data_IF_906416601618
#
_entry.id   IF_906416601618
#
_cell.length_a   1.000
_cell.length_b   1.000
_cell.length_c   1.000
_cell.angle_alpha   90.00
_cell.angle_beta   90.00
_cell.angle_gamma   90.00
#
_symmetry.space_group_name_H-M   'P 1'
#
loop_
_entity.id
_entity.type
_entity.pdbx_description
1 polymer ?
#
# COMPACT_ATOMS: atom_id res chain seq x y z
N UNK A 1 4.66 43.85 11.61
CA UNK A 1 5.20 42.25 12.72
C UNK A 1 4.56 41.16 11.83
N UNK A 2 5.59 40.30 11.92
CA UNK A 2 5.80 39.35 10.37
C UNK A 2 5.30 38.00 11.13
N UNK A 3 3.87 37.58 10.43
CA UNK A 3 2.83 36.19 10.86
C UNK A 3 3.53 35.24 9.98
N UNK A 4 4.94 34.81 9.82
CA UNK A 4 6.09 33.90 8.95
C UNK A 4 6.28 32.94 9.93
N UNK A 5 5.90 33.19 11.53
CA UNK A 5 6.34 32.20 12.26
C UNK A 5 5.90 30.81 12.48
N UNK A 6 4.72 30.53 12.36
CA UNK A 6 3.73 29.75 13.36
C UNK A 6 3.14 28.34 12.34
N UNK A 7 3.92 28.45 11.49
CA UNK A 7 3.74 27.28 10.67
C UNK A 7 4.61 26.05 10.33
N UNK A 8 5.81 25.90 10.53
CA UNK A 8 6.71 25.11 10.40
C UNK A 8 6.52 23.91 11.16
N UNK A 9 5.78 23.58 12.37
CA UNK A 9 5.87 22.55 13.14
C UNK A 9 4.32 22.10 12.76
N UNK A 10 2.92 22.17 12.38
CA UNK A 10 2.06 22.03 12.72
C UNK A 10 1.30 20.36 11.68
N UNK A 11 1.56 19.16 12.46
CA UNK A 11 1.02 18.33 12.09
C UNK A 11 0.08 17.94 10.79
N UNK A 12 0.61 17.41 9.79
CA UNK A 12 -0.06 17.19 8.47
C UNK A 12 -1.25 16.17 8.63
N UNK A 13 -2.06 16.25 9.62
CA UNK A 13 -3.52 15.31 9.55
C UNK A 13 -4.21 14.94 8.11
N UNK A 14 -4.06 15.55 7.19
CA UNK A 14 -4.74 15.16 6.18
C UNK A 14 -3.65 14.33 5.18
N UNK A 15 -2.30 13.86 5.50
CA UNK A 15 -1.90 12.46 4.91
C UNK A 15 -1.92 11.60 6.08
N UNK A 16 -2.87 11.66 7.27
CA UNK A 16 -2.67 10.54 8.25
C UNK A 16 -4.24 10.23 7.84
N UNK A 17 -4.92 11.01 7.29
CA UNK A 17 -6.50 10.33 6.88
C UNK A 17 -6.23 10.13 5.57
N UNK A 18 -5.54 10.08 4.62
CA UNK A 18 -5.62 9.36 3.05
C UNK A 18 -4.42 7.90 3.58
N UNK A 19 -3.80 8.12 4.06
CA UNK A 19 -3.36 6.77 4.90
C UNK A 19 -4.00 5.62 5.41
N UNK A 20 -4.95 6.32 6.30
CA UNK A 20 -6.18 5.59 6.64
C UNK A 20 -7.27 5.00 5.12
N UNK A 21 -7.32 6.44 4.77
CA UNK A 21 -8.51 5.97 3.43
C UNK A 21 -8.09 5.12 2.72
N UNK A 22 -6.67 5.09 2.17
CA UNK A 22 -5.95 4.14 1.53
C UNK A 22 -5.99 2.80 1.63
N UNK A 23 -5.77 2.35 3.04
CA UNK A 23 -5.47 1.36 3.83
C UNK A 23 -6.90 0.53 3.63
N UNK A 24 -8.07 1.48 3.84
CA UNK A 24 -9.28 1.13 4.02
C UNK A 24 -9.75 1.02 2.70
N UNK A 25 -9.36 1.09 1.59
CA UNK A 25 -9.83 0.81 0.38
C UNK A 25 -8.73 -0.46 -0.31
N UNK A 26 -7.83 -1.03 0.38
CA UNK A 26 -6.79 -1.78 0.32
C UNK A 26 -7.55 -2.96 0.70
N UNK A 27 -8.07 -3.19 2.09
CA UNK A 27 -9.00 -3.85 2.57
C UNK A 27 -9.94 -4.84 1.71
N UNK A 28 -10.88 -3.71 1.03
CA UNK A 28 -12.31 -3.83 0.16
C UNK A 28 -11.19 -4.66 -1.52
N UNK A 29 -10.32 -3.85 -1.67
CA UNK A 29 -9.65 -4.39 -2.66
C UNK A 29 -9.07 -6.24 -2.64
N UNK A 30 -8.50 -5.97 -1.37
CA UNK A 30 -8.83 -7.72 -1.48
C UNK A 30 -10.12 -8.63 -1.08
N UNK A 31 -10.91 -8.24 -0.73
CA UNK A 31 -12.31 -8.67 -0.42
C UNK A 31 -12.35 -8.84 -2.15
N UNK A 32 -12.80 -8.10 -3.06
CA UNK A 32 -12.87 -8.10 -4.37
C UNK A 32 -11.91 -9.20 -5.76
N UNK A 33 -10.66 -9.04 -4.67
CA UNK A 33 -9.32 -9.94 -5.13
C UNK A 33 -10.31 -11.52 -5.22
N UNK A 34 -11.15 -11.79 -4.25
CA UNK A 34 -12.11 -12.60 -4.07
C UNK A 34 -12.97 -13.24 -5.27
N UNK A 35 -13.55 -12.39 -5.82
CA UNK A 35 -14.11 -12.03 -6.61
C UNK A 35 -14.07 -11.88 -8.08
N UNK A 36 -13.00 -11.29 -8.74
CA UNK A 36 -12.31 -10.57 -9.75
C UNK A 36 -11.33 -12.19 -10.55
N UNK A 37 -11.61 -12.21 -11.44
CA UNK A 37 -11.01 -13.10 -12.34
C UNK A 37 -9.34 -13.09 -12.31
N UNK A 38 -8.59 -12.50 -11.49
CA UNK A 38 -7.45 -12.27 -11.56
C UNK A 38 -6.65 -13.11 -10.39
N UNK A 39 -5.77 -13.70 -11.02
CA UNK A 39 -4.92 -14.96 -9.91
C UNK A 39 -5.11 -14.75 -8.76
N UNK A 40 -5.56 -15.58 -7.64
CA UNK A 40 -5.10 -14.89 -5.78
C UNK A 40 -5.28 -16.71 -5.27
N UNK A 41 -5.56 -16.61 -3.86
CA UNK A 41 -5.36 -17.58 -3.05
C UNK A 41 -6.13 -18.49 -3.58
N UNK A 42 -7.60 -17.97 -3.06
CA UNK A 42 -8.77 -18.50 -3.11
C UNK A 42 -9.81 -17.61 -3.89
N UNK A 43 -10.79 -18.14 -4.50
CA UNK A 43 -12.02 -17.76 -5.53
C UNK A 43 -13.33 -17.86 -4.87
N UNK A 44 -14.31 -17.12 -4.94
CA UNK A 44 -15.56 -17.27 -5.00
C UNK A 44 -15.90 -18.40 -6.31
N UNK A 45 -16.90 -19.05 -6.14
CA UNK A 45 -17.57 -19.64 -7.33
C UNK A 45 -18.10 -18.53 -8.37
N UNK A 46 -18.33 -17.20 -7.89
CA UNK A 46 -19.16 -16.16 -8.53
C UNK A 46 -17.68 -15.53 -9.67
N UNK A 47 -16.55 -15.68 -9.37
CA UNK A 47 -15.50 -15.03 -9.70
C UNK A 47 -15.73 -15.38 -11.02
N UNK A 48 -15.56 -13.88 -11.77
CA UNK A 48 -15.41 -13.23 -13.41
C UNK A 48 -15.33 -11.79 -13.47
N UNK A 49 -15.13 -11.55 -14.44
CA UNK A 49 -14.52 -10.21 -15.16
C UNK A 49 -15.33 -9.00 -14.84
N UNK A 50 -16.50 -9.22 -14.28
CA UNK A 50 -17.89 -7.90 -13.99
C UNK A 50 -17.17 -7.04 -12.89
N UNK A 51 -16.26 -7.50 -12.19
CA UNK A 51 -16.26 -6.26 -11.29
C UNK A 51 -14.88 -5.92 -11.78
N UNK A 52 -13.77 -6.28 -12.65
CA UNK A 52 -13.09 -5.77 -12.92
C UNK A 52 -12.63 -4.22 -13.28
N UNK A 53 -13.41 -3.52 -13.46
CA UNK A 53 -13.83 -2.45 -13.20
C UNK A 53 -13.77 -1.57 -12.17
N UNK A 54 -14.60 -1.96 -11.45
CA UNK A 54 -14.14 -1.48 -9.69
C UNK A 54 -12.85 -2.05 -9.32
N UNK A 55 -11.86 -2.93 -9.37
CA UNK A 55 -11.00 -3.04 -8.88
C UNK A 55 -9.69 -2.55 -9.13
N UNK A 56 -10.27 -2.14 -11.00
CA UNK A 56 -9.41 -0.53 -11.81
C UNK A 56 -9.34 0.57 -10.61
N UNK A 57 -10.25 1.23 -10.34
CA UNK A 57 -10.69 2.13 -9.63
C UNK A 57 -9.93 3.04 -8.39
N UNK A 58 -9.12 1.54 -7.62
CA UNK A 58 -8.22 2.36 -6.64
C UNK A 58 -7.03 1.20 -6.88
N UNK A 59 -6.81 0.06 -8.06
CA UNK A 59 -5.69 -0.13 -8.31
C UNK A 59 -4.39 0.50 -8.56
N UNK A 60 -4.72 1.26 -9.16
CA UNK A 60 -3.59 2.00 -10.22
C UNK A 60 -2.92 2.71 -8.77
N UNK A 61 -3.39 3.55 -8.25
CA UNK A 61 -2.52 5.02 -7.16
C UNK A 61 -2.72 4.33 -5.99
N UNK A 62 -3.83 3.63 -5.41
CA UNK A 62 -3.67 3.30 -3.71
C UNK A 62 -1.90 2.80 -3.31
N UNK A 63 -1.31 2.04 -3.78
CA UNK A 63 -0.46 1.35 -3.30
C UNK A 63 0.79 3.07 -3.43
N UNK A 64 1.05 3.40 -4.66
CA UNK A 64 1.84 4.48 -5.10
C UNK A 64 1.74 5.64 -4.27
N UNK A 65 0.48 5.90 -4.01
CA UNK A 65 0.10 7.61 -2.67
C UNK A 65 0.27 7.13 -1.40
N UNK A 66 0.34 5.22 -0.90
CA UNK A 66 1.14 4.68 0.25
C UNK A 66 2.62 5.42 0.75
N UNK A 67 3.28 5.06 -0.69
CA UNK A 67 4.99 4.98 -0.88
C UNK A 67 5.20 6.75 -0.87
N UNK A 68 4.14 7.72 -1.37
CA UNK A 68 4.64 8.94 -1.42
C UNK A 68 4.47 9.67 0.04
N UNK A 69 3.16 9.14 0.82
CA UNK A 69 3.22 9.67 2.13
C UNK A 69 3.59 9.27 2.97
N UNK A 70 4.86 7.84 2.67
CA UNK A 70 5.74 7.11 3.47
C UNK A 70 6.80 8.05 3.36
N UNK A 71 7.29 8.37 2.07
CA UNK A 71 7.85 9.25 1.96
C UNK A 71 8.19 10.95 2.69
N UNK A 72 6.90 11.58 2.67
CA UNK A 72 6.78 12.69 3.40
C UNK A 72 7.07 11.74 4.94
N UNK A 73 6.34 11.04 5.14
CA UNK A 73 6.57 10.78 6.57
C UNK A 73 7.66 10.94 7.06
N UNK A 74 8.67 10.23 6.56
CA UNK A 74 10.44 9.89 6.48
C UNK A 74 11.25 11.01 6.39
N UNK A 75 10.54 12.43 5.77
CA UNK A 75 11.19 13.54 5.53
C UNK A 75 10.75 13.98 7.28
N UNK A 76 9.60 14.17 7.78
CA UNK A 76 9.27 14.80 8.60
C UNK A 76 10.06 13.65 10.10
N UNK A 77 10.41 12.78 9.73
CA UNK A 77 11.45 12.26 11.09
C UNK A 77 13.00 12.42 11.08
N UNK A 78 13.41 12.52 9.44
CA UNK A 78 14.38 12.94 9.07
C UNK A 78 14.96 14.15 9.84
N UNK A 79 13.98 15.40 9.56
CA UNK A 79 14.42 16.77 10.35
C UNK A 79 14.23 16.60 11.32
N UNK A 80 13.94 15.59 12.38
CA UNK A 80 13.81 15.72 13.83
C UNK A 80 14.77 14.69 14.82
N UNK A 81 15.49 13.89 14.11
CA UNK A 81 15.92 12.52 14.18
C UNK A 81 17.79 12.60 13.72
N UNK A 82 18.76 11.92 14.19
CA UNK A 82 19.98 11.75 14.07
C UNK A 82 19.76 9.99 13.29
N UNK A 83 20.22 9.94 11.78
CA UNK A 83 19.88 8.57 11.31
C UNK A 83 20.02 7.19 11.77
N UNK A 84 21.18 6.92 13.13
CA UNK A 84 21.21 5.59 13.48
C UNK A 84 19.79 5.95 14.58
N UNK A 85 19.32 6.71 15.14
CA UNK A 85 18.25 7.11 16.10
C UNK A 85 16.69 6.72 14.86
N UNK A 86 16.52 6.84 13.76
CA UNK A 86 15.96 6.40 12.62
C UNK A 86 15.95 5.83 12.25
N UNK A 87 16.93 4.87 11.91
CA UNK A 87 17.14 3.45 11.40
C UNK A 87 16.56 2.32 12.74
N UNK A 88 17.27 2.59 13.96
CA UNK A 88 16.92 2.10 15.04
C UNK A 88 15.18 2.05 15.13
N UNK A 89 14.48 3.30 15.73
CA UNK A 89 13.28 3.23 15.41
C UNK A 89 12.13 2.57 14.25
N UNK A 90 12.73 2.73 12.98
CA UNK A 90 12.22 2.05 11.70
C UNK A 90 12.38 0.93 11.64
N UNK A 91 13.33 0.10 11.79
CA UNK A 91 13.74 -1.37 12.18
C UNK A 91 12.88 -1.84 13.23
N UNK A 92 12.59 -1.16 14.47
CA UNK A 92 11.84 -1.73 15.94
C UNK A 92 10.65 -1.75 15.47
N UNK A 93 10.15 -0.52 14.97
CA UNK A 93 8.45 -0.78 14.03
C UNK A 93 7.81 -1.61 13.04
N UNK A 94 8.85 -1.97 11.89
CA UNK A 94 8.23 -2.97 10.86
C UNK A 94 9.31 -4.25 10.41
N UNK A 95 10.40 -4.50 11.31
CA UNK A 95 10.56 -5.87 11.43
C UNK A 95 10.20 -7.06 11.77
N UNK A 96 9.78 -6.36 13.51
CA UNK A 96 8.85 -7.18 13.98
C UNK A 96 7.39 -7.91 14.18
N UNK A 97 6.92 -6.94 13.31
CA UNK A 97 5.14 -7.15 12.50
C UNK A 97 5.95 -7.77 11.20
N UNK A 98 6.86 -7.82 10.65
CA UNK A 98 7.14 -8.13 9.38
C UNK A 98 7.65 -9.87 9.59
N UNK A 99 8.15 -10.01 10.69
CA UNK A 99 8.94 -11.10 10.67
C UNK A 99 7.34 -12.17 11.47
N UNK A 100 6.78 -11.82 12.08
CA UNK A 100 5.80 -11.92 13.09
C UNK A 100 4.80 -12.50 11.89
N UNK A 101 4.19 -11.57 11.23
CA UNK A 101 3.24 -11.81 9.84
C UNK A 101 3.63 -12.82 8.94
N UNK A 102 5.04 -12.89 8.53
CA UNK A 102 5.56 -13.91 8.04
C UNK A 102 5.72 -15.35 8.56
N UNK A 103 5.19 -15.85 9.67
CA UNK A 103 5.67 -17.28 10.68
C UNK A 103 3.93 -17.30 11.24
N UNK A 104 3.17 -16.35 11.67
CA UNK A 104 1.83 -16.49 12.28
C UNK A 104 0.60 -16.43 12.06
N UNK A 105 0.77 -15.01 10.65
CA UNK A 105 -0.47 -14.66 10.00
C UNK A 105 -0.59 -15.07 8.76
N UNK A 106 0.47 -15.26 8.12
CA UNK A 106 0.62 -15.47 6.71
C UNK A 106 0.61 -16.93 6.42
N UNK A 107 1.24 -17.91 7.42
CA UNK A 107 0.77 -19.44 6.78
C UNK A 107 -0.34 -20.17 6.39
N UNK A 108 -1.60 -19.04 7.27
CA UNK A 108 -2.86 -20.09 7.18
C UNK A 108 -3.36 -19.69 5.71
N UNK A 109 -2.90 -18.41 5.02
CA UNK A 109 -3.51 -18.35 3.77
C UNK A 109 -2.47 -18.84 3.03
N UNK A 110 -1.35 -19.35 3.03
CA UNK A 110 -0.79 -20.58 2.03
C UNK A 110 -1.39 -21.55 2.22
N UNK A 111 -1.58 -22.07 3.61
CA UNK A 111 -2.56 -23.49 3.68
C UNK A 111 -3.50 -23.37 2.44
N UNK A 112 -4.75 -22.63 3.08
CA UNK A 112 -5.32 -22.43 2.27
C UNK A 112 -5.48 -22.35 0.88
N UNK A 113 -4.35 -22.03 0.61
CA UNK A 113 -4.02 -22.27 -1.01
C UNK A 113 -3.61 -23.43 -1.56
N UNK A 114 -2.72 -23.73 -1.24
CA UNK A 114 -2.39 -25.57 -1.41
C UNK A 114 -3.07 -26.49 -1.14
N UNK A 115 -4.40 -26.33 0.17
CA UNK A 115 -5.11 -27.68 0.04
C UNK A 115 -6.38 -26.68 -1.49
N UNK A 116 -7.05 -25.92 -1.83
CA UNK A 116 -7.38 -25.68 -2.70
C UNK A 116 -7.37 -26.23 -4.02
N UNK A 117 -5.97 -25.18 -4.39
CA UNK A 117 -5.55 -25.74 -5.95
C UNK A 117 -4.83 -27.31 -5.92
N UNK A 118 -4.12 -27.66 -5.00
CA UNK A 118 -3.17 -28.59 -5.50
C UNK A 118 -3.58 -30.08 -4.53
N UNK A 119 -4.96 -29.74 -3.45
CA UNK A 119 -5.46 -30.80 -3.00
C UNK A 119 -4.71 -31.20 -1.52
N UNK A 120 -3.89 -30.30 -1.12
CA UNK A 120 -3.05 -30.88 -0.07
C UNK A 120 -3.57 -31.43 1.16
N UNK A 121 -3.52 -32.75 1.59
CA UNK A 121 -4.07 -32.98 2.57
C UNK A 121 -3.53 -34.01 3.93
N UNK A 122 -2.14 -33.63 4.30
CA UNK A 122 -1.32 -33.97 4.95
C UNK A 122 -1.48 -33.28 6.29
N UNK A 123 -2.36 -32.12 6.53
CA UNK A 123 -2.81 -31.40 7.63
C UNK A 123 -1.91 -30.58 7.86
N UNK A 124 -2.40 -29.53 8.59
CA UNK A 124 -1.85 -28.40 9.61
C UNK A 124 -0.70 -27.99 10.04
N UNK A 125 -0.61 -29.16 10.50
CA UNK A 125 1.13 -29.22 11.33
C UNK A 125 2.39 -30.01 10.66
N UNK A 126 2.17 -30.60 9.58
CA UNK A 126 2.83 -31.36 8.30
C UNK A 126 3.39 -29.90 7.78
N UNK A 127 2.16 -29.50 7.09
CA UNK A 127 2.46 -28.21 6.50
C UNK A 127 3.37 -26.98 7.09
N UNK A 128 2.95 -26.61 8.68
CA UNK A 128 3.72 -25.68 8.80
C UNK A 128 5.43 -25.91 9.19
N UNK A 129 5.38 -27.60 9.49
CA UNK A 129 7.02 -27.79 9.54
C UNK A 129 7.86 -28.15 8.50
N UNK A 130 6.49 -27.87 7.12
CA UNK A 130 7.48 -27.43 5.63
C UNK A 130 7.52 -26.28 5.13
N UNK A 131 6.73 -25.35 5.97
CA UNK A 131 6.78 -24.21 5.85
C UNK A 131 7.91 -23.72 6.11
N UNK A 132 8.14 -23.57 7.75
CA UNK A 132 9.28 -22.75 8.42
C UNK A 132 10.56 -23.59 7.97
N UNK A 133 10.52 -24.67 7.23
CA UNK A 133 12.25 -25.17 7.02
C UNK A 133 12.41 -24.74 5.80
N UNK A 134 11.72 -23.72 5.31
CA UNK A 134 11.87 -23.08 3.70
C UNK A 134 11.84 -24.33 2.92
N UNK A 135 11.98 -25.65 2.62
CA UNK A 135 11.30 -26.43 1.87
C UNK A 135 9.90 -26.89 1.35
N UNK A 136 9.01 -26.21 1.20
CA UNK A 136 7.71 -26.42 0.93
C UNK A 136 7.61 -27.19 -0.15
N UNK A 137 8.33 -27.18 -0.99
CA UNK A 137 8.31 -27.95 -2.39
C UNK A 137 7.15 -27.61 -3.18
N UNK A 138 5.69 -27.21 -3.05
CA UNK A 138 4.41 -26.59 -3.37
C UNK A 138 5.00 -25.90 -4.99
N UNK A 139 4.47 -25.82 -5.91
CA UNK A 139 4.38 -25.04 -7.09
C UNK A 139 2.71 -25.00 -7.31
N UNK A 140 2.65 -23.31 -7.74
CA UNK A 140 1.25 -22.85 -8.13
C UNK A 140 0.88 -22.35 -9.08
N UNK A 141 0.58 -22.80 -10.25
CA UNK A 141 0.29 -22.17 -11.57
C UNK A 141 1.66 -22.35 -12.29
N UNK A 142 2.65 -23.66 -11.94
CA UNK A 142 3.39 -23.68 -12.59
C UNK A 142 5.00 -23.37 -12.29
N UNK A 143 4.18 -22.37 -10.73
CA UNK A 143 5.41 -21.85 -10.40
C UNK A 143 5.75 -21.76 -9.01
N UNK A 144 7.07 -21.85 -8.27
CA UNK A 144 7.34 -22.04 -6.96
C UNK A 144 7.07 -21.69 -6.17
N UNK A 145 6.01 -21.71 -5.68
CA UNK A 145 5.84 -21.82 -3.49
C UNK A 145 6.94 -21.12 -2.51
N UNK A 146 7.45 -19.73 -2.66
CA UNK A 146 8.36 -19.51 -1.76
C UNK A 146 7.74 -19.41 -0.58
N UNK A 147 8.69 -20.34 0.08
CA UNK A 147 7.89 -20.04 1.94
C UNK A 147 9.50 -20.21 2.75
N UNK A 148 8.97 -19.18 3.94
CA UNK A 148 8.34 -18.70 4.34
C UNK A 148 7.83 -17.18 3.32
N UNK A 149 6.36 -17.23 3.40
CA UNK A 149 6.52 -15.83 2.42
C UNK A 149 5.64 -14.48 3.16
N UNK A 150 5.85 -13.46 2.39
CA UNK A 150 5.39 -12.39 3.48
C UNK A 150 4.07 -12.49 2.59
N UNK A 151 3.68 -13.01 1.43
CA UNK A 151 2.06 -12.13 1.06
C UNK A 151 1.98 -10.48 0.95
N UNK A 152 0.80 -10.25 1.20
CA UNK A 152 0.48 -8.43 1.23
C UNK A 152 1.26 -8.24 2.04
N UNK A 153 2.29 -8.50 3.28
CA UNK A 153 3.31 -7.75 3.84
C UNK A 153 4.42 -6.89 2.98
N UNK A 154 4.60 -7.08 1.52
CA UNK A 154 5.91 -7.32 1.11
C UNK A 154 5.95 -5.48 1.21
N UNK A 155 5.05 -4.71 1.21
CA UNK A 155 4.93 -3.33 1.52
C UNK A 155 5.79 -3.14 2.71
N UNK A 156 5.57 -3.84 3.58
CA UNK A 156 6.84 -3.35 4.56
C UNK A 156 7.72 -3.54 4.26
N UNK A 157 8.09 -4.41 4.39
CA UNK A 157 9.49 -4.83 3.48
C UNK A 157 10.48 -3.99 2.36
N UNK A 158 9.28 -3.63 1.69
CA UNK A 158 10.32 -2.24 0.78
C UNK A 158 10.06 -1.02 1.64
N UNK A 159 8.84 -0.32 2.45
CA UNK A 159 9.03 0.60 2.72
C UNK A 159 10.06 0.40 4.01
N UNK A 160 10.96 -0.52 4.32
CA UNK A 160 11.69 -0.61 5.46
C UNK A 160 13.42 -0.05 4.42
N UNK A 161 13.39 -0.94 3.44
CA UNK A 161 14.27 -0.74 2.35
C UNK A 161 14.56 0.49 2.12
N UNK A 162 13.72 1.01 1.54
CA UNK A 162 13.63 2.26 0.97
C UNK A 162 13.59 3.24 2.25
N UNK A 163 13.58 3.30 3.33
CA UNK A 163 13.66 4.28 4.84
C UNK A 163 15.04 3.87 4.42
N UNK A 164 15.91 3.01 4.73
CA UNK A 164 17.16 2.68 4.79
C UNK A 164 17.81 3.19 3.67
N UNK A 165 17.82 3.15 2.31
CA UNK A 165 18.22 3.98 1.41
C UNK A 165 18.20 5.33 1.96
N UNK A 166 17.03 5.79 1.90
CA UNK A 166 17.23 7.21 2.35
C UNK A 166 17.82 7.85 3.54
N UNK A 167 18.06 6.65 4.48
CA UNK A 167 18.63 7.54 5.68
C UNK A 167 20.18 7.09 5.35
N UNK A 168 20.95 6.28 4.26
CA UNK A 168 22.12 6.33 4.07
C UNK A 168 22.70 6.97 3.02
N UNK A 169 21.84 7.69 1.98
CA UNK A 169 21.83 8.64 1.29
C UNK A 169 21.31 10.20 1.48
N UNK A 170 21.28 10.11 2.60
CA UNK A 170 20.48 11.49 3.35
C UNK A 170 21.80 12.78 3.14
N UNK A 171 23.08 12.53 3.23
CA UNK A 171 24.12 13.67 3.03
C UNK A 171 24.12 14.06 1.40
N UNK A 172 24.06 13.09 0.35
CA UNK A 172 24.02 12.60 -1.04
C UNK A 172 22.40 13.85 -1.00
N UNK A 173 21.30 13.16 -0.43
CA UNK A 173 20.21 13.70 -0.93
C UNK A 173 19.93 15.62 -0.43
N UNK A 174 20.81 16.48 0.53
CA UNK A 174 20.87 17.21 0.95
C UNK A 174 21.88 18.28 0.15
N UNK A 175 22.81 17.62 -0.72
CA UNK A 175 24.22 18.40 -1.60
C UNK A 175 23.55 18.60 -3.01
N UNK A 176 22.32 17.55 -3.54
CA UNK A 176 21.58 17.88 -4.92
C UNK A 176 21.37 18.82 -5.26
N UNK A 177 21.64 19.84 -6.04
CA UNK A 177 21.16 21.00 -6.32
C UNK A 177 19.20 21.00 -6.96
N UNK A 178 18.36 20.64 -5.79
CA UNK A 178 17.47 20.28 -6.59
C UNK A 178 16.39 21.55 -6.53
N UNK A 179 16.68 22.80 -6.36
CA UNK A 179 16.20 23.78 -6.21
C UNK A 179 15.28 24.06 -7.85
N UNK A 180 16.09 24.00 -8.49
CA UNK A 180 15.15 24.27 -10.36
C UNK A 180 14.41 23.20 -10.30
N UNK A 181 14.44 21.70 -10.06
CA UNK A 181 13.22 20.73 -10.21
C UNK A 181 12.11 21.18 -9.25
N UNK A 182 12.14 21.76 -8.09
CA UNK A 182 11.55 21.78 -6.92
C UNK A 182 10.68 23.35 -7.77
N UNK A 183 11.55 24.00 -8.24
CA UNK A 183 10.91 25.41 -8.74
C UNK A 183 10.10 25.26 -10.14
N UNK A 184 10.21 24.21 -10.72
CA UNK A 184 9.63 24.06 -11.99
C UNK A 184 8.45 23.22 -11.09
N UNK A 185 8.46 22.19 -10.26
CA UNK A 185 6.93 21.56 -10.12
C UNK A 185 6.15 22.21 -9.05
N UNK A 186 6.77 23.43 -9.01
CA UNK A 186 5.83 24.74 -8.37
C UNK A 186 4.84 24.85 -9.87
N UNK A 187 4.96 24.48 -10.48
CA UNK A 187 4.28 25.32 -11.85
C UNK A 187 2.89 23.47 -11.99
N UNK A 188 2.12 24.29 -12.27
CA UNK A 188 1.04 23.61 -12.15
C UNK A 188 1.03 22.58 -13.02
N UNK A 189 1.14 22.78 -14.13
CA UNK A 189 0.98 22.15 -15.26
C UNK A 189 2.51 21.02 -15.60
N UNK A 190 3.61 21.58 -15.05
CA UNK A 190 4.65 20.68 -14.55
C UNK A 190 4.75 19.30 -13.67
N UNK A 191 4.28 19.85 -12.76
CA UNK A 191 3.19 19.42 -11.49
C UNK A 191 2.20 18.21 -11.94
N UNK A 192 1.48 18.35 -13.13
CA UNK A 192 0.73 17.54 -13.44
C UNK A 192 1.00 16.68 -14.67
N UNK A 193 1.77 16.83 -15.79
CA UNK A 193 2.10 16.38 -16.55
C UNK A 193 3.82 15.65 -16.58
N UNK A 194 4.96 15.78 -15.68
CA UNK A 194 6.02 15.70 -15.62
C UNK A 194 5.90 14.13 -15.09
N UNK A 195 5.61 14.15 -14.08
CA UNK A 195 5.67 12.71 -13.29
C UNK A 195 4.85 11.34 -13.76
N UNK A 196 3.45 11.89 -14.66
CA UNK A 196 2.62 11.04 -15.39
C UNK A 196 3.92 10.10 -16.35
N UNK A 197 3.90 11.01 -17.08
CA UNK A 197 5.71 11.26 -18.33
C UNK A 197 6.85 9.95 -18.01
N UNK A 198 7.29 9.87 -16.50
CA UNK A 198 8.12 9.61 -16.05
C UNK A 198 7.73 8.11 -15.55
N UNK A 199 6.32 8.01 -15.07
CA UNK A 199 5.75 7.13 -14.69
C UNK A 199 5.69 5.99 -15.46
N UNK A 200 5.21 6.81 -16.74
CA UNK A 200 4.70 5.65 -18.59
C UNK A 200 6.31 5.25 -18.55
N UNK A 201 7.16 5.75 -18.49
CA UNK A 201 8.32 5.69 -19.95
C UNK A 201 8.92 4.39 -18.62
N UNK A 202 8.90 4.39 -17.48
CA UNK A 202 9.57 3.49 -16.35
C UNK A 202 8.76 1.99 -16.29
N UNK A 203 7.26 2.35 -16.95
CA UNK A 203 6.31 1.17 -16.99
C UNK A 203 6.79 0.53 -18.46
N UNK A 204 6.78 1.37 -19.63
CA UNK A 204 7.07 0.90 -21.02
C UNK A 204 8.82 0.06 -20.66
N UNK A 205 9.27 0.44 -20.09
CA UNK A 205 10.82 -0.07 -20.59
C UNK A 205 10.91 -1.11 -19.38
N UNK A 206 10.70 -0.97 -17.96
CA UNK A 206 10.94 -2.12 -17.00
C UNK A 206 10.16 -2.98 -16.95
N UNK A 207 8.78 -3.02 -16.86
CA UNK A 207 7.55 -3.40 -16.54
C UNK A 207 7.71 -5.16 -17.69
N UNK A 208 7.93 -4.55 -19.28
CA UNK A 208 8.27 -5.86 -19.89
C UNK A 208 9.67 -6.87 -19.53
N UNK A 209 10.24 -6.31 -19.33
CA UNK A 209 11.48 -6.99 -18.60
C UNK A 209 11.47 -7.75 -17.45
N UNK A 210 11.18 -7.34 -16.36
CA UNK A 210 10.93 -7.51 -14.86
C UNK A 210 9.43 -7.96 -14.47
N UNK A 211 8.46 -7.59 -14.61
CA UNK A 211 7.18 -7.82 -14.25
C UNK A 211 6.75 -7.33 -13.31
N UNK A 212 5.82 -7.62 -12.26
CA UNK A 212 5.77 -7.58 -11.00
C UNK A 212 5.96 -8.85 -10.01
N UNK A 213 6.95 -8.88 -9.10
CA UNK A 213 7.14 -10.08 -8.71
C UNK A 213 6.80 -10.23 -7.25
N UNK A 214 6.72 -8.95 -6.51
CA UNK A 214 6.88 -8.48 -4.98
C UNK A 214 7.69 -8.87 -4.33
N UNK A 215 8.84 -9.80 -4.61
CA UNK A 215 10.24 -10.26 -4.04
C UNK A 215 11.03 -9.18 -4.38
N UNK A 216 11.41 -9.00 -2.63
CA UNK A 216 12.44 -7.92 -2.65
C UNK A 216 13.82 -7.82 -3.15
N UNK A 217 14.61 -8.89 -4.26
CA UNK A 217 15.32 -8.65 -5.23
C UNK A 217 15.21 -8.96 -6.54
N UNK A 218 14.52 -8.99 -6.85
CA UNK A 218 14.13 -8.73 -8.62
C UNK A 218 13.31 -7.88 -8.87
N UNK A 219 12.47 -7.50 -8.27
CA UNK A 219 11.33 -6.67 -8.88
C UNK A 219 11.92 -5.18 -8.96
N UNK A 220 12.53 -5.04 -9.99
CA UNK A 220 13.09 -4.02 -10.46
C UNK A 220 12.22 -2.52 -10.77
N UNK A 221 11.09 -3.03 -11.58
CA UNK A 221 10.17 -2.22 -12.33
C UNK A 221 9.26 -1.80 -10.64
N UNK A 222 9.09 -2.47 -9.94
CA UNK A 222 8.02 -1.89 -8.38
C UNK A 222 9.29 -0.95 -7.77
N UNK A 223 10.15 -1.70 -7.78
CA UNK A 223 11.19 -0.83 -7.02
C UNK A 223 11.67 0.89 -7.99
N UNK A 224 11.86 0.70 -9.16
CA UNK A 224 12.03 1.82 -9.79
C UNK A 224 10.78 2.66 -9.45
N UNK A 225 9.31 2.18 -9.95
CA UNK A 225 8.31 3.03 -9.55
C UNK A 225 8.21 3.13 -8.21
N UNK A 226 8.17 2.33 -6.83
CA UNK A 226 7.64 2.73 -6.05
C UNK A 226 8.82 3.61 -4.63
N UNK A 227 10.03 3.57 -5.00
CA UNK A 227 10.87 4.04 -4.59
C UNK A 227 10.89 5.97 -5.12
N UNK A 228 10.71 5.74 -6.13
CA UNK A 228 10.78 7.11 -7.09
C UNK A 228 9.26 7.87 -6.28
N UNK A 229 8.77 7.49 -6.52
CA UNK A 229 7.11 8.29 -5.35
C UNK A 229 7.58 8.48 -4.42
N UNK A 230 8.64 7.68 -3.20
CA UNK A 230 8.90 7.74 -1.99
C UNK A 230 9.85 8.73 -1.97
N UNK A 231 10.83 8.63 -3.03
CA UNK A 231 11.34 9.77 -3.01
C UNK A 231 11.32 11.30 -3.51
N UNK A 232 10.30 10.98 -4.30
CA UNK A 232 9.33 12.51 -4.56
C UNK A 232 8.40 12.89 -3.48
N UNK A 233 7.71 12.02 -2.54
CA UNK A 233 6.67 12.37 -1.55
C UNK A 233 8.26 12.90 -0.31
N UNK A 234 9.26 12.48 -0.26
CA UNK A 234 10.14 12.96 0.38
C UNK A 234 10.56 14.23 0.25
N UNK A 235 11.09 14.22 -1.04
CA UNK A 235 11.59 15.96 -1.67
C UNK A 235 10.03 16.94 -1.53
N UNK A 236 9.15 16.64 -1.58
CA UNK A 236 7.82 17.73 -1.83
C UNK A 236 7.65 18.27 0.03
N UNK A 237 7.82 17.28 0.99
CA UNK A 237 7.01 17.15 1.97
C UNK A 237 7.26 18.45 3.11
N UNK A 238 8.12 19.17 2.43
CA UNK A 238 8.68 20.77 2.96
C UNK A 238 8.24 21.77 2.02
N UNK A 239 7.88 21.30 1.02
CA UNK A 239 8.01 22.56 -0.20
C UNK A 239 6.58 23.39 -0.39
N UNK A 240 5.86 23.63 0.35
CA UNK A 240 4.93 24.42 0.65
C UNK A 240 3.92 25.19 -0.89
N UNK A 241 5.19 25.23 -2.06
CA UNK A 241 4.23 26.03 -3.18
C UNK A 241 3.89 24.73 -4.10
N UNK A 242 4.79 23.41 -3.67
CA UNK A 242 3.92 22.34 -4.33
C UNK A 242 2.88 22.18 -3.73
N UNK A 243 2.86 22.15 -2.35
CA UNK A 243 1.41 21.75 -1.94
C UNK A 243 0.53 22.75 -2.42
N UNK A 244 0.66 24.01 -2.86
CA UNK A 244 -0.54 25.19 -2.93
C UNK A 244 -0.69 24.85 -4.35
N UNK A 245 0.06 24.43 -4.97
CA UNK A 245 0.01 24.02 -6.69
C UNK A 245 -1.19 22.15 -6.81
N UNK A 246 -0.30 21.61 -5.77
CA UNK A 246 -1.98 20.32 -5.95
C UNK A 246 -3.32 21.05 -5.23
N UNK A 247 -3.54 21.84 -4.15
CA UNK A 247 -4.57 22.18 -3.87
C UNK A 247 -5.30 23.08 -4.95
N UNK A 248 -4.48 23.95 -5.82
CA UNK A 248 -5.04 24.71 -7.38
C UNK A 248 -5.53 23.66 -8.29
N UNK A 249 -5.04 22.29 -8.50
CA UNK A 249 -5.19 21.48 -9.83
C UNK A 249 -6.37 20.82 -9.10
N UNK A 250 -6.94 20.21 -7.79
CA UNK A 250 -7.52 19.15 -7.39
C UNK A 250 -8.73 19.09 -8.03
N UNK A 251 -9.78 19.80 -8.53
CA UNK A 251 -10.49 19.97 -9.71
C UNK A 251 -10.39 19.39 -11.03
N UNK A 252 -9.44 19.57 -11.80
CA UNK A 252 -8.99 19.32 -13.29
C UNK A 252 -8.38 18.27 -12.71
N UNK A 253 -7.31 17.91 -11.83
CA UNK A 253 -7.55 16.51 -11.38
C UNK A 253 -8.01 15.57 -11.52
N UNK A 254 -9.31 15.86 -10.79
CA UNK A 254 -10.73 15.28 -10.67
C UNK A 254 -11.10 14.47 -12.14
N UNK A 255 -11.53 15.84 -13.02
CA UNK A 255 -11.81 15.44 -14.30
C UNK A 255 -10.97 14.71 -14.50
N UNK A 256 -9.66 14.90 -14.58
CA UNK A 256 -9.08 13.77 -15.39
C UNK A 256 -8.83 12.91 -14.99
N UNK A 257 -8.68 12.82 -13.91
CA UNK A 257 -8.53 10.90 -13.17
C UNK A 257 -9.91 10.42 -13.59
N UNK A 258 -11.31 10.97 -14.00
CA UNK A 258 -11.98 9.85 -13.78
C UNK A 258 -12.18 10.15 -15.66
N UNK A 259 -12.13 10.90 -16.38
CA UNK A 259 -11.74 10.79 -17.62
C UNK A 259 -10.77 9.56 -17.86
N UNK A 260 -9.47 9.36 -17.26
CA UNK A 260 -8.16 8.42 -17.72
C UNK A 260 -8.91 7.39 -17.09
N UNK A 261 -9.86 7.25 -16.06
CA UNK A 261 -10.10 5.74 -15.42
C UNK A 261 -11.21 5.47 -16.47
N UNK A 262 -12.00 5.97 -17.05
CA UNK A 262 -12.81 5.40 -18.18
C UNK A 262 -12.21 5.17 -19.62
N UNK A 263 -10.87 5.44 -19.71
CA UNK A 263 -9.92 5.45 -20.94
C UNK A 263 -9.33 3.96 -20.85
N UNK A 264 -8.85 3.71 -19.45
CA UNK A 264 -8.42 2.98 -18.68
C UNK A 264 -9.12 1.80 -18.65
N UNK A 265 -10.45 1.80 -18.13
CA UNK A 265 -11.04 1.08 -18.08
C UNK A 265 -11.80 0.03 -19.75
N UNK A 266 -11.93 1.05 -20.60
CA UNK A 266 -11.73 0.75 -22.06
C UNK A 266 -10.92 -0.03 -22.76
N UNK A 267 -10.09 0.62 -22.40
CA UNK A 267 -8.62 0.02 -23.08
C UNK A 267 -7.95 -1.07 -22.64
N UNK A 268 -8.77 -1.80 -21.00
CA UNK A 268 -8.65 -2.58 -20.93
C UNK A 268 -9.42 -3.82 -21.02
N UNK A 269 -10.58 -3.46 -20.82
CA UNK A 269 -11.50 -4.54 -21.26
C UNK A 269 -11.38 -4.91 -22.91
N UNK A 270 -11.35 -3.84 -23.99
CA UNK A 270 -10.80 -3.82 -25.43
C UNK A 270 -9.49 -4.64 -25.72
N UNK A 271 -8.94 -4.61 -24.56
CA UNK A 271 -7.69 -4.97 -24.93
C UNK A 271 -6.51 -4.25 -25.80
N UNK A 272 -6.89 -3.23 -25.82
CA UNK A 272 -6.14 -1.94 -27.11
C UNK A 272 -5.55 -1.03 -26.23
N UNK A 273 -5.12 0.26 -26.67
CA UNK A 273 -4.19 1.36 -26.47
C UNK A 273 -2.33 0.92 -26.36
N UNK A 274 -2.31 -0.34 -26.81
CA UNK A 274 -0.80 -0.99 -27.03
C UNK A 274 0.11 -0.20 -26.49
N UNK A 275 1.42 0.72 -27.16
CA UNK A 275 2.27 1.75 -26.37
C UNK A 275 1.99 2.97 -26.01
N UNK A 276 0.87 3.37 -25.98
CA UNK A 276 0.19 4.23 -24.96
C UNK A 276 -0.71 3.81 -23.56
N UNK A 277 -1.17 2.36 -23.73
CA UNK A 277 -1.24 2.06 -22.28
C UNK A 277 -0.84 1.79 -20.92
N UNK A 278 0.88 2.21 -21.12
CA UNK A 278 1.69 2.34 -19.55
C UNK A 278 1.47 3.79 -19.42
N UNK A 279 1.38 4.98 -20.46
CA UNK A 279 1.37 5.96 -19.86
C UNK A 279 -0.31 6.70 -19.28
N UNK A 280 -1.27 5.52 -20.56
CA UNK A 280 -2.62 5.87 -19.86
C UNK A 280 -2.70 5.86 -18.52
N UNK A 281 -2.64 4.33 -17.99
CA UNK A 281 -2.38 4.13 -17.01
C UNK A 281 -1.50 4.83 -15.87
N UNK A 282 -0.61 5.33 -16.17
CA UNK A 282 0.66 6.23 -15.51
C UNK A 282 -0.26 8.01 -15.33
N UNK A 283 -0.84 8.20 -15.86
CA UNK A 283 -2.17 9.65 -15.99
C UNK A 283 -2.90 9.22 -15.73
N UNK A 284 -3.57 7.97 -15.37
CA UNK A 284 -4.73 7.55 -14.63
C UNK A 284 -3.89 8.00 -13.35
N UNK A 285 -3.22 7.09 -12.54
CA UNK A 285 -2.17 6.95 -11.81
C UNK A 285 -2.09 8.24 -10.88
N UNK A 286 -1.42 9.35 -11.65
CA UNK A 286 -1.68 10.27 -11.34
C UNK A 286 -2.60 11.51 -11.10
N UNK A 287 -3.11 11.51 -11.99
CA UNK A 287 -4.03 12.44 -11.37
C UNK A 287 -5.15 12.18 -10.00
N UNK A 288 -5.57 11.00 -9.82
CA UNK A 288 -6.02 10.47 -8.64
C UNK A 288 -5.24 11.02 -7.64
N UNK A 289 -3.95 10.87 -7.05
CA UNK A 289 -2.87 10.89 -6.34
C UNK A 289 -2.92 13.01 -6.49
N UNK A 290 -2.69 13.66 -7.28
CA UNK A 290 -2.82 14.62 -7.60
C UNK A 290 -4.13 15.52 -6.60
N UNK A 291 -5.34 14.74 -7.23
CA UNK A 291 -6.48 14.83 -6.55
C UNK A 291 -6.87 14.62 -5.20
N UNK A 292 -6.72 13.55 -5.11
CA UNK A 292 -6.51 13.12 -3.66
C UNK A 292 -5.77 13.87 -2.32
N UNK A 293 -4.30 14.25 -3.00
CA UNK A 293 -3.65 15.38 -1.97
C UNK A 293 -4.29 16.31 -2.15
N UNK A 294 -4.95 17.14 -3.49
CA UNK A 294 -4.78 18.63 -3.22
C UNK A 294 -6.73 18.28 -2.67
N UNK A 295 -7.45 17.76 -2.35
CA UNK A 295 -8.84 17.62 -1.58
C UNK A 295 -8.20 17.20 -0.09
N UNK A 296 -7.62 16.56 0.15
CA UNK A 296 -7.28 16.08 1.60
C UNK A 296 -6.39 17.33 2.19
N UNK A 297 -5.20 18.23 1.86
CA UNK A 297 -4.35 19.02 2.31
C UNK A 297 -6.09 20.26 2.23
N UNK A 298 -7.38 20.80 1.96
CA UNK A 298 -8.17 21.31 1.71
C UNK A 298 -8.70 20.75 2.67
N UNK A 299 -9.62 20.05 2.90
CA UNK A 299 -10.86 19.14 3.62
C UNK A 299 -10.13 18.29 4.78
N UNK A 300 -9.21 17.85 4.77
CA UNK A 300 -8.89 16.62 5.51
C UNK A 300 -7.85 16.97 6.62
N UNK A 301 -7.39 18.31 6.60
CA UNK A 301 -6.02 18.49 7.39
C UNK A 301 -6.90 18.74 9.17
N UNK A 302 -7.82 18.60 9.70
CA UNK A 302 -8.33 18.12 11.08
C UNK A 302 -8.17 17.08 11.59
N UNK A 303 -7.99 17.32 13.37
CA UNK A 303 -7.51 16.43 14.24
C UNK A 303 -8.66 15.81 14.83
N UNK A 304 -9.38 14.63 14.68
CA UNK A 304 -10.40 14.12 15.31
C UNK A 304 -9.97 12.79 16.52
N UNK A 305 -10.91 12.42 17.08
CA UNK A 305 -10.60 11.18 18.31
C UNK A 305 -10.78 9.61 17.31
N UNK A 306 -11.33 9.85 16.17
CA UNK A 306 -11.94 9.04 14.83
C UNK A 306 -10.59 8.61 14.21
N UNK A 307 -9.82 9.74 13.69
CA UNK A 307 -8.10 9.50 13.29
C UNK A 307 -7.25 9.06 14.14
N UNK A 308 -7.26 9.59 15.25
CA UNK A 308 -6.47 9.32 16.12
C UNK A 308 -6.34 7.42 16.47
N UNK A 309 -7.66 7.00 16.92
CA UNK A 309 -7.75 5.80 16.87
C UNK A 309 -7.75 5.00 15.54
N UNK A 310 -7.90 5.24 14.11
CA UNK A 310 -7.34 4.74 13.16
C UNK A 310 -6.75 4.55 12.34
N UNK A 311 -5.02 6.09 12.95
CA UNK A 311 -4.34 6.05 12.83
C UNK A 311 -3.13 5.05 13.35
N UNK A 312 -3.70 4.41 14.72
CA UNK A 312 -3.32 3.12 15.16
C UNK A 312 -3.87 2.11 15.01
N UNK A 313 -5.14 2.04 14.81
CA UNK A 313 -6.06 0.38 14.02
C UNK A 313 -5.48 0.30 12.69
N UNK A 314 -4.67 1.09 12.11
CA UNK A 314 -4.69 0.69 10.21
C UNK A 314 -3.88 -0.08 10.31
N UNK A 315 -2.70 -0.02 10.61
CA UNK A 315 -1.58 -0.73 10.55
C UNK A 315 -1.63 -2.51 11.22
N UNK A 316 -2.23 -2.74 12.33
CA UNK A 316 -3.00 -4.17 12.32
C UNK A 316 -3.96 -4.59 11.70
N UNK A 317 -4.86 -3.67 11.11
CA UNK A 317 -6.14 -4.24 10.09
C UNK A 317 -5.28 -4.71 8.88
N UNK A 318 -3.92 -3.86 8.26
CA UNK A 318 -3.12 -4.17 7.18
C UNK A 318 -2.75 -5.28 7.80
N UNK A 319 -2.10 -5.74 8.24
CA UNK A 319 -1.53 -7.22 9.08
C UNK A 319 -2.47 -8.37 9.37
N UNK A 320 -3.92 -8.26 9.38
CA UNK A 320 -4.83 -9.49 10.04
C UNK A 320 -6.07 -9.43 8.77
N UNK A 321 -6.24 -8.56 8.02
CA UNK A 321 -6.91 -8.52 7.01
C UNK A 321 -6.91 -9.44 5.69
N UNK A 322 -5.72 -9.72 5.33
CA UNK A 322 -6.02 -10.78 4.37
C UNK A 322 -5.81 -12.16 4.59
N UNK A 323 -5.45 -12.27 5.79
CA UNK A 323 -5.63 -13.95 6.93
C UNK A 323 -6.99 -13.90 7.10
N UNK A 324 -7.75 -13.12 7.37
CA UNK A 324 -9.18 -13.37 7.48
C UNK A 324 -10.06 -13.14 6.32
N UNK A 325 -9.90 -12.41 5.24
CA UNK A 325 -10.08 -12.56 4.26
C UNK A 325 -10.44 -14.23 3.34
N UNK A 326 -9.09 -14.67 3.04
CA UNK A 326 -8.27 -16.25 2.66
C UNK A 326 -8.92 -16.90 3.52
N UNK A 327 -9.50 -16.98 4.74
CA UNK A 327 -9.45 -18.23 5.66
C UNK A 327 -10.78 -18.54 5.76
N UNK A 328 -11.81 -17.09 5.47
CA UNK A 328 -13.20 -16.86 5.67
C UNK A 328 -13.56 -17.16 4.16
N UNK A 329 -13.09 -16.87 3.05
CA UNK A 329 -13.20 -16.93 1.93
C UNK A 329 -13.24 -18.49 1.53
N UNK A 330 -12.38 -19.03 1.89
CA UNK A 330 -12.12 -20.49 1.58
C UNK A 330 -13.35 -21.27 2.47
N UNK A 331 -13.68 -20.90 3.33
CA UNK A 331 -14.65 -21.59 4.06
C UNK A 331 -16.32 -20.92 3.59
N UNK A 332 -16.80 -20.34 3.10
CA UNK A 332 -17.72 -19.64 2.47
C UNK A 332 -17.88 -19.61 0.85
N UNK A 333 -16.87 -20.21 0.51
CA UNK A 333 -17.09 -20.69 -1.07
C UNK A 333 -17.66 -21.85 -1.51
N UNK A 334 -18.09 -23.09 -0.75
CA UNK A 334 -18.78 -24.22 -1.11
C UNK A 334 -19.76 -24.03 -0.15
N UNK A 335 -20.16 -23.09 -0.02
CA UNK A 335 -21.82 -22.86 1.21
C UNK A 335 -22.82 -22.84 0.03
N UNK A 336 -22.91 -22.08 -1.51
CA UNK A 336 -23.47 -22.21 -2.52
C UNK A 336 -24.42 -20.86 -2.10
N UNK A 337 -23.78 -19.85 -1.43
CA UNK A 337 -24.27 -18.50 -1.06
C UNK A 337 -24.24 -17.73 -2.69
N UNK A 338 -25.36 -16.78 -2.36
CA UNK A 338 -25.33 -15.51 -3.45
C UNK A 338 -24.06 -15.07 -3.35
N UNK A 339 -23.47 -14.54 -4.43
CA UNK A 339 -22.48 -13.30 -4.56
C UNK A 339 -22.60 -11.94 -3.83
N UNK A 340 -23.60 -11.76 -3.68
CA UNK A 340 -24.15 -10.36 -2.50
C UNK A 340 -23.86 -10.67 -1.43
N UNK A 341 -24.37 -11.82 -0.98
CA UNK A 341 -24.41 -12.53 0.22
C UNK A 341 -22.60 -12.70 1.00
N UNK A 342 -21.91 -13.40 0.14
CA UNK A 342 -20.63 -14.05 0.07
C UNK A 342 -19.71 -12.56 -0.02
N UNK A 343 -19.99 -11.43 -0.62
CA UNK A 343 -19.33 -9.75 -0.50
C UNK A 343 -19.87 -9.14 1.00
N UNK A 344 -21.19 -9.36 1.38
CA UNK A 344 -21.44 -8.95 2.74
C UNK A 344 -21.13 -9.46 3.89
N UNK A 345 -20.88 -11.24 3.90
CA UNK A 345 -20.19 -11.76 4.93
C UNK A 345 -18.96 -11.68 5.11
N UNK A 346 -18.33 -11.86 3.86
CA UNK A 346 -16.91 -11.09 3.75
C UNK A 346 -16.41 -10.37 4.06
N UNK A 347 -16.88 -8.86 3.70
CA UNK A 347 -16.83 -7.39 4.47
C UNK A 347 -16.98 -7.47 5.95
N UNK A 348 -17.82 -8.16 6.23
CA UNK A 348 -18.43 -7.56 7.66
C UNK A 348 -18.18 -8.48 8.86
N UNK A 349 -17.22 -9.51 8.08
CA UNK A 349 -16.45 -10.36 9.09
C UNK A 349 -15.11 -10.11 9.13
N UNK A 350 -14.91 -9.43 8.05
CA UNK A 350 -13.04 -9.23 8.19
C UNK A 350 -13.54 -7.72 8.57
N UNK A 351 -14.07 -6.92 8.37
CA UNK A 351 -14.02 -5.64 9.37
C UNK A 351 -14.43 -5.81 11.00
N UNK A 352 -14.90 -6.52 11.48
CA UNK A 352 -15.18 -6.85 12.73
C UNK A 352 -14.21 -7.71 13.44
N UNK A 353 -13.79 -8.69 12.62
CA UNK A 353 -12.46 -9.45 13.11
C UNK A 353 -11.00 -8.95 12.78
N UNK A 354 -11.41 -7.97 11.98
CA UNK A 354 -9.63 -6.91 12.09
C UNK A 354 -10.10 -5.99 13.33
N UNK A 355 -11.20 -5.19 13.28
CA UNK A 355 -11.39 -4.64 15.05
C UNK A 355 -11.26 -5.06 15.85
N UNK A 356 -11.41 -6.48 16.24
CA UNK A 356 -11.67 -7.29 17.72
C UNK A 356 -10.13 -7.71 17.48
N UNK A 357 -9.64 -8.10 16.27
CA UNK A 357 -8.34 -7.98 16.82
C UNK A 357 -7.22 -6.77 17.19
N UNK A 358 -7.60 -6.00 16.94
CA UNK A 358 -6.73 -4.61 16.93
C UNK A 358 -7.22 -3.96 18.58
N UNK A 359 -8.60 -4.41 19.06
CA UNK A 359 -8.79 -4.25 20.39
C UNK A 359 -8.28 -5.35 21.24
N UNK A 360 -8.25 -6.16 20.96
CA UNK A 360 -7.04 -7.27 21.77
C UNK A 360 -5.62 -6.81 21.85
N UNK A 361 -4.98 -6.66 20.63
CA UNK A 361 -3.58 -6.68 20.55
C UNK A 361 -3.32 -5.04 21.45
N UNK A 362 -4.01 -4.23 21.22
CA UNK A 362 -3.82 -2.40 22.12
C UNK A 362 -4.14 -3.55 23.65
N UNK A 363 -4.38 -3.74 24.13
CA UNK A 363 -4.49 -4.21 25.28
C UNK A 363 -3.44 -5.24 25.77
N UNK A 364 -3.01 -6.23 25.35
CA UNK A 364 -1.74 -6.86 25.56
C UNK A 364 -0.89 -6.55 25.04
N UNK A 365 0.29 -6.47 26.12
CA UNK A 365 1.12 -5.11 26.10
C UNK A 365 2.07 -5.88 25.36
N UNK A 366 2.88 -7.13 25.15
CA UNK A 366 3.71 -7.83 24.38
C UNK A 366 3.27 -7.77 23.20
N UNK A 367 2.25 -8.22 22.85
CA UNK A 367 1.70 -8.21 21.17
C UNK A 367 1.87 -6.50 20.60
N UNK A 368 1.73 -5.38 21.37
CA UNK A 368 2.02 -4.34 20.87
C UNK A 368 2.94 -4.57 19.51
N UNK A 369 4.61 -4.42 20.08
CA UNK A 369 5.13 -4.66 19.01
C UNK A 369 5.43 -5.43 18.02
N UNK A 370 4.79 -6.43 17.99
CA UNK A 370 4.52 -7.48 17.19
C UNK A 370 3.25 -7.09 15.40
N UNK A 371 2.26 -5.98 16.01
CA UNK A 371 1.84 -5.14 14.99
C UNK A 371 1.83 -3.86 15.19
N UNK A 372 3.10 -3.55 15.07
CA UNK A 372 3.92 -2.42 14.92
C UNK A 372 3.35 -0.89 15.92
N UNK A 373 2.93 -1.18 17.36
CA UNK A 373 2.08 -0.54 18.44
C UNK A 373 3.32 0.08 18.80
N UNK A 374 3.15 1.13 19.69
CA UNK A 374 4.11 2.02 20.23
C UNK A 374 3.50 0.87 22.20
N UNK A 375 4.87 0.38 22.59
CA UNK A 375 4.78 -0.14 24.23
C UNK A 375 4.18 1.04 24.73
N UNK A 376 3.33 0.48 25.42
CA UNK A 376 2.05 0.83 26.29
C UNK A 376 3.49 1.52 27.46
N UNK A 377 3.60 2.85 28.01
CA UNK A 377 4.14 3.49 29.24
C UNK A 377 3.36 2.78 30.16
N UNK A 378 3.94 2.17 30.62
CA UNK A 378 3.47 1.82 32.00
C UNK A 378 3.69 3.03 33.17
N UNK A 379 2.10 3.46 33.87
CA UNK A 379 2.48 4.39 34.85
C UNK A 379 3.79 4.09 35.77
N UNK A 380 4.43 4.98 36.43
CA UNK A 380 5.40 4.77 36.96
C UNK A 380 4.92 5.02 38.68
#
# INVERSE_FOLDING_TARGET
MSETGLHKDARRYDLDWLRIIAFGLLIFYHIGMFFVAWPWHVKSSHAGPEIQPLMLLTSPWRLALLFLIAGCATRFMADRMTRGRMARQRSWRLLPPLVFGMLVIVPPQTYAEIVEKLGYSEGVFAFYAKYISFHGGWRVDGRPLIVPTWNHLWFVAYLWVYTMIVIALRPLLHALPLRGVAVALRQPMALLLVPPLLIGALRLVLRPVFGETHALVDDWYLHALYLSLFLFGYGIARQEGIWLSLERLRWLALALAVTMYAVMVLVVLTDTGGRMRPFIWALDQWAWIVMLLGFARRHLNVDTPLRRYLTDAIFPFYILHQTIIVMLGHRISGLGLSAGSEAALLAGATMAGCWAGYEAVRRVGWLRPLFGLRRAVQPA
#
